data_IF_581711342583
#
_entry.id   IF_581711342583
#
_cell.length_a   1.000
_cell.length_b   1.000
_cell.length_c   1.000
_cell.angle_alpha   90.00
_cell.angle_beta   90.00
_cell.angle_gamma   90.00
#
_symmetry.space_group_name_H-M   'P 1'
#
loop_
_entity.id
_entity.type
_entity.pdbx_description
1 polymer ?
#
# COMPACT_ATOMS: atom_id res chain seq x y z
N UNK A 1 -53.22 10.38 15.38
CA UNK A 1 -52.56 10.48 14.00
C UNK A 1 -50.63 10.12 14.13
N UNK A 2 -50.71 8.76 14.15
CA UNK A 2 -49.21 8.47 13.79
C UNK A 2 -48.71 9.13 12.82
N UNK A 3 -47.66 9.93 12.37
CA UNK A 3 -46.82 9.98 11.33
C UNK A 3 -45.34 9.10 11.81
N UNK A 4 -45.22 7.94 10.98
CA UNK A 4 -44.33 6.98 11.06
C UNK A 4 -43.63 7.26 9.96
N UNK A 5 -42.20 8.11 11.39
CA UNK A 5 -41.10 8.25 10.81
C UNK A 5 -40.27 7.29 10.01
N UNK A 6 -40.41 6.88 8.89
CA UNK A 6 -39.79 5.41 8.10
C UNK A 6 -38.41 6.57 7.68
N UNK A 7 -37.24 6.40 8.43
CA UNK A 7 -36.13 6.70 8.45
C UNK A 7 -35.48 5.76 6.99
N UNK A 8 -35.71 5.49 5.91
CA UNK A 8 -35.45 4.88 4.73
C UNK A 8 -33.83 4.72 5.01
N UNK A 9 -33.21 3.88 5.87
CA UNK A 9 -32.10 3.53 6.75
C UNK A 9 -31.18 2.91 5.23
N UNK A 10 -31.98 2.61 4.39
CA UNK A 10 -31.30 2.13 3.43
C UNK A 10 -30.61 3.30 2.18
N UNK A 11 -31.36 4.28 1.46
CA UNK A 11 -31.10 5.36 1.12
C UNK A 11 -30.20 6.35 1.92
N UNK A 12 -30.81 6.78 3.45
CA UNK A 12 -29.59 7.45 3.94
C UNK A 12 -28.21 6.66 4.02
N UNK A 13 -27.97 5.56 3.77
CA UNK A 13 -26.79 4.79 4.22
C UNK A 13 -26.22 4.93 2.33
N UNK A 14 -26.69 4.96 1.47
CA UNK A 14 -26.50 5.05 0.01
C UNK A 14 -25.50 6.37 -0.20
N UNK A 15 -26.65 7.09 0.50
CA UNK A 15 -26.58 8.92 0.49
C UNK A 15 -25.29 9.13 1.36
N UNK A 16 -24.55 8.69 1.91
CA UNK A 16 -23.24 8.40 2.88
C UNK A 16 -22.28 7.76 2.62
N UNK A 17 -22.39 6.87 1.48
CA UNK A 17 -21.45 6.39 0.69
C UNK A 17 -21.00 7.49 -0.22
N UNK A 18 -22.27 7.87 -0.90
CA UNK A 18 -21.93 8.53 -1.98
C UNK A 18 -21.13 9.65 -1.63
N UNK A 19 -21.68 9.93 -0.39
CA UNK A 19 -20.75 11.56 -0.04
C UNK A 19 -19.20 11.27 0.27
N UNK A 20 -19.24 10.08 0.89
CA UNK A 20 -17.57 9.40 1.04
C UNK A 20 -16.56 9.58 0.35
N UNK A 21 -17.03 9.40 -1.26
CA UNK A 21 -16.12 9.57 -2.37
C UNK A 21 -16.06 10.94 -2.58
N UNK A 22 -16.73 11.52 -2.38
CA UNK A 22 -16.10 13.09 -2.63
C UNK A 22 -15.61 13.89 -2.20
N UNK A 23 -15.06 12.84 -0.61
CA UNK A 23 -14.18 13.27 0.34
C UNK A 23 -12.93 13.10 -0.10
N UNK A 24 -11.55 13.68 0.14
CA UNK A 24 -10.38 13.44 0.32
C UNK A 24 -9.93 11.92 0.81
N UNK A 25 -9.21 11.22 -0.26
CA UNK A 25 -8.49 9.74 0.24
C UNK A 25 -7.50 10.07 1.46
N UNK A 26 -8.21 9.33 2.29
CA UNK A 26 -7.12 8.97 3.72
C UNK A 26 -7.10 7.20 3.28
N UNK A 27 -6.23 6.69 3.90
CA UNK A 27 -6.03 4.92 3.64
C UNK A 27 -5.04 4.97 4.62
N UNK A 28 -4.66 3.59 5.00
CA UNK A 28 -3.84 2.57 5.56
C UNK A 28 -3.53 1.79 4.87
N UNK A 29 -2.17 1.09 4.58
CA UNK A 29 -1.70 0.04 4.37
C UNK A 29 -1.54 -1.03 5.67
N UNK A 30 -1.68 -1.96 5.08
CA UNK A 30 -1.22 -3.32 6.37
C UNK A 30 -0.55 -4.69 6.07
N UNK A 31 0.68 -5.08 6.30
CA UNK A 31 1.03 -6.38 5.78
C UNK A 31 1.09 -7.42 6.72
N UNK A 32 0.15 -7.96 6.22
CA UNK A 32 0.04 -9.51 7.38
C UNK A 32 1.28 -10.14 7.92
N UNK A 33 1.33 -10.45 9.00
CA UNK A 33 2.63 -11.24 9.62
C UNK A 33 1.96 -12.78 10.07
N UNK A 34 0.50 -13.07 9.22
CA UNK A 34 0.53 -14.41 9.79
C UNK A 34 0.53 -15.55 8.48
N UNK A 35 1.26 -16.75 8.96
CA UNK A 35 1.54 -18.14 8.33
C UNK A 35 -0.19 -18.06 7.82
N UNK A 36 0.06 -17.97 6.16
CA UNK A 36 -1.42 -18.24 5.30
C UNK A 36 -1.88 -17.13 4.76
N UNK A 37 -1.59 -16.08 5.43
CA UNK A 37 -2.29 -14.83 5.04
C UNK A 37 -1.70 -14.11 3.98
N UNK A 38 -1.34 -14.97 2.42
CA UNK A 38 -0.57 -14.35 1.48
C UNK A 38 0.64 -14.81 1.38
N UNK A 39 1.20 -14.73 0.31
CA UNK A 39 2.70 -15.02 -0.19
C UNK A 39 3.61 -14.54 -1.00
N UNK A 40 4.69 -14.32 -1.11
CA UNK A 40 5.98 -13.60 -1.67
C UNK A 40 7.03 -14.74 -1.82
N UNK A 41 7.25 -14.49 -3.09
CA UNK A 41 8.63 -15.45 -3.40
C UNK A 41 9.92 -14.51 -3.52
N UNK A 42 10.68 -14.42 -2.79
CA UNK A 42 12.65 -13.67 -2.39
C UNK A 42 13.04 -14.82 -2.92
N UNK A 43 13.48 -14.42 -3.98
CA UNK A 43 14.48 -15.66 -4.91
C UNK A 43 14.04 -17.17 -5.03
N UNK A 44 14.68 -17.98 -4.51
CA UNK A 44 13.78 -19.47 -4.34
C UNK A 44 12.96 -19.56 -3.58
N UNK A 45 13.05 -18.56 -2.29
CA UNK A 45 12.14 -18.87 -1.70
C UNK A 45 10.82 -18.36 -1.33
N UNK A 46 9.59 -19.13 -1.07
CA UNK A 46 8.73 -19.01 -1.12
C UNK A 46 8.44 -18.30 1.00
N UNK A 47 7.95 -16.99 0.95
CA UNK A 47 7.59 -16.67 2.59
C UNK A 47 6.08 -16.77 2.50
N UNK A 48 5.36 -17.70 3.30
CA UNK A 48 3.85 -17.84 3.76
C UNK A 48 3.30 -17.34 4.44
N UNK A 49 3.59 -15.46 4.18
CA UNK A 49 2.85 -14.61 4.43
C UNK A 49 2.98 -13.51 3.72
N UNK A 50 2.48 -12.42 4.09
CA UNK A 50 2.92 -11.16 3.46
C UNK A 50 1.71 -10.14 2.85
N UNK A 51 0.49 -10.52 2.89
CA UNK A 51 -0.20 -9.97 2.06
C UNK A 51 -0.48 -8.64 2.12
N UNK A 52 -0.92 -7.66 1.55
CA UNK A 52 -0.76 -6.11 1.87
C UNK A 52 -2.29 -6.09 1.57
N UNK A 53 -2.45 -5.31 2.74
CA UNK A 53 -3.82 -5.00 2.58
C UNK A 53 -4.42 -3.36 2.10
N UNK A 54 -4.81 -2.51 1.58
CA UNK A 54 -5.40 -1.07 1.52
C UNK A 54 -6.33 -0.75 1.72
N UNK A 55 -6.98 -0.47 2.65
CA UNK A 55 -8.06 0.01 3.23
C UNK A 55 -8.43 1.44 3.76
N UNK A 56 -9.36 1.69 2.79
CA UNK A 56 -9.86 3.24 3.16
C UNK A 56 -10.28 3.79 4.10
N UNK A 57 -9.83 4.46 5.06
CA UNK A 57 -10.74 5.50 5.82
C UNK A 57 -11.30 6.22 5.63
N UNK A 58 -11.60 6.88 5.07
CA UNK A 58 -12.74 8.23 3.88
C UNK A 58 -11.89 8.30 2.43
N UNK A 59 -13.16 8.95 1.84
CA UNK A 59 -12.26 9.07 0.51
C UNK A 59 -12.64 7.48 -0.38
N UNK A 60 -12.96 7.47 -1.53
CA UNK A 60 -12.59 6.01 -2.25
C UNK A 60 -11.49 5.49 -2.99
N UNK A 61 -10.90 4.68 -3.44
CA UNK A 61 -9.50 4.25 -3.61
C UNK A 61 -10.57 3.65 -5.41
N UNK A 62 -9.81 4.02 -6.39
CA UNK A 62 -10.26 3.74 -8.11
C UNK A 62 -9.68 2.35 -8.70
N UNK A 63 -8.28 2.44 -8.03
CA UNK A 63 -7.00 2.06 -8.26
C UNK A 63 -6.02 1.89 -7.79
N UNK A 64 -5.49 -0.16 -7.39
CA UNK A 64 -4.04 0.37 -6.73
C UNK A 64 -3.02 -0.20 -7.55
N UNK A 65 -1.85 -0.25 -7.62
CA UNK A 65 -1.05 -1.13 -8.27
C UNK A 65 0.23 -1.18 -7.46
N UNK A 66 1.09 -2.01 -7.65
CA UNK A 66 2.18 -2.93 -7.06
C UNK A 66 3.16 -2.36 -8.26
N UNK A 67 4.07 -1.74 -7.74
CA UNK A 67 5.23 -1.29 -8.55
C UNK A 67 6.66 -1.80 -8.29
N UNK A 68 7.20 -2.64 -8.71
CA UNK A 68 8.52 -2.74 -8.39
C UNK A 68 9.64 -1.87 -9.39
N UNK A 69 10.61 -0.72 -8.79
CA UNK A 69 10.73 -0.09 -9.12
C UNK A 69 12.47 -0.24 -8.50
N UNK A 70 13.89 -0.16 -9.59
CA UNK A 70 14.60 -0.32 -9.23
C UNK A 70 15.70 0.66 -9.45
N UNK A 71 16.72 0.81 -9.39
CA UNK A 71 17.57 1.96 -10.35
C UNK A 71 17.33 2.28 -11.36
N UNK A 72 16.06 3.79 -11.20
CA UNK A 72 15.47 4.29 -11.78
C UNK A 72 15.11 3.58 -13.37
N UNK A 73 14.33 2.34 -13.00
CA UNK A 73 13.51 1.48 -13.55
C UNK A 73 12.25 0.86 -13.05
N UNK A 74 11.33 0.36 -13.68
CA UNK A 74 10.25 -0.41 -13.58
C UNK A 74 10.29 -1.73 -14.23
N UNK A 75 10.55 -2.20 -13.14
CA UNK A 75 10.58 -3.79 -13.46
C UNK A 75 9.39 -4.92 -13.61
N UNK A 76 8.50 -4.28 -12.77
CA UNK A 76 6.88 -5.14 -13.00
C UNK A 76 5.62 -3.77 -12.46
N UNK A 77 4.92 -4.01 -12.90
CA UNK A 77 3.81 -3.29 -12.70
C UNK A 77 2.39 -4.43 -11.91
N UNK A 78 1.86 -4.58 -10.92
CA UNK A 78 0.83 -5.62 -10.86
C UNK A 78 -0.34 -5.01 -10.40
N UNK A 79 -1.77 -4.86 -10.90
CA UNK A 79 -2.61 -4.65 -10.43
C UNK A 79 -3.15 -5.45 -8.84
N UNK A 80 -3.76 -4.46 -7.98
CA UNK A 80 -4.14 -5.03 -6.83
C UNK A 80 -5.46 -5.43 -6.85
N UNK A 81 -5.69 -6.28 -6.51
CA UNK A 81 -6.94 -6.94 -6.26
C UNK A 81 -8.33 -6.25 -5.61
N UNK A 82 -9.57 -5.71 -5.73
CA UNK A 82 -10.59 -5.17 -4.94
C UNK A 82 -11.05 -6.77 -4.24
N UNK A 83 -10.97 -6.80 -2.73
CA UNK A 83 -11.38 -7.04 -2.22
C UNK A 83 -12.53 -7.06 -1.30
N UNK A 84 -14.00 -8.21 -1.29
CA UNK A 84 -14.90 -7.54 -0.72
C UNK A 84 -15.76 -8.64 0.53
N UNK A 85 -15.98 -8.58 1.44
CA UNK A 85 -16.21 -9.06 2.66
C UNK A 85 -18.01 -9.60 2.24
N UNK A 86 -18.32 -10.15 1.27
CA UNK A 86 -19.97 -10.21 1.53
C UNK A 86 -20.60 -9.27 0.34
N UNK A 87 -21.64 -9.62 -0.38
CA UNK A 87 -22.25 -9.67 -1.17
C UNK A 87 -23.40 -8.01 -1.46
N UNK A 88 -23.73 -7.34 -0.16
CA UNK A 88 -24.25 -6.39 0.09
C UNK A 88 -24.27 -4.96 0.55
N UNK A 89 -22.40 -4.71 0.26
CA UNK A 89 -22.46 -3.36 0.91
C UNK A 89 -21.42 -2.81 -0.15
N UNK A 90 -21.82 -1.29 -0.61
CA UNK A 90 -21.02 -0.35 -1.52
C UNK A 90 -20.95 0.89 -0.43
N UNK A 91 -20.24 -0.03 0.59
CA UNK A 91 -19.83 0.96 1.75
C UNK A 91 -18.43 0.80 1.37
N UNK A 92 -17.68 1.97 0.63
CA UNK A 92 -16.16 2.53 0.88
C UNK A 92 -15.42 1.88 1.63
N UNK A 93 -15.91 1.82 3.13
CA UNK A 93 -14.80 1.59 4.18
C UNK A 93 -15.05 -0.20 4.25
N UNK A 94 -15.52 -0.95 3.45
CA UNK A 94 -15.68 -2.03 3.40
C UNK A 94 -15.11 -2.89 1.92
N UNK A 95 -15.01 -2.12 1.03
CA UNK A 95 -14.20 -2.26 -0.30
C UNK A 95 -12.65 -1.97 0.35
N UNK A 96 -11.78 -3.05 0.22
CA UNK A 96 -10.28 -2.61 0.66
C UNK A 96 -9.93 -3.43 -0.69
N UNK A 97 -8.38 -3.23 -0.83
CA UNK A 97 -7.32 -3.93 -2.13
C UNK A 97 -6.43 -4.68 -1.39
N UNK A 98 -6.28 -5.91 -2.41
CA UNK A 98 -5.70 -6.79 -1.36
C UNK A 98 -4.67 -7.54 -2.58
N UNK A 99 -3.43 -7.76 -1.96
CA UNK A 99 -2.49 -8.37 -2.45
C UNK A 99 -2.44 -9.37 -2.12
N UNK A 100 -2.33 -10.92 -2.76
CA UNK A 100 -2.00 -12.09 -1.51
C UNK A 100 -1.03 -12.87 -2.57
N UNK A 101 -0.47 -12.34 -3.73
CA UNK A 101 1.01 -13.13 -4.26
C UNK A 101 1.92 -12.12 -4.82
N UNK A 102 2.91 -11.99 -4.56
CA UNK A 102 4.15 -11.03 -5.66
C UNK A 102 5.15 -11.33 -5.37
N UNK A 103 6.86 -11.26 -6.10
CA UNK A 103 8.05 -11.25 -5.97
C UNK A 103 8.63 -10.05 -5.04
N UNK A 104 9.57 -10.16 -4.35
CA UNK A 104 10.32 -8.83 -3.77
C UNK A 104 11.74 -9.53 -4.31
N UNK A 105 12.83 -8.64 -5.11
CA UNK A 105 13.62 -8.29 -5.48
C UNK A 105 14.86 -8.20 -4.08
N UNK A 106 16.09 -8.69 -4.12
CA UNK A 106 17.23 -8.79 -3.44
C UNK A 106 18.05 -7.24 -3.96
N UNK A 107 17.20 -6.33 -3.13
CA UNK A 107 18.74 -5.11 -3.94
C UNK A 107 19.48 -4.41 -3.09
N UNK A 108 19.91 -5.06 -1.63
CA UNK A 108 20.81 -4.72 -0.82
C UNK A 108 20.87 -6.03 0.14
N UNK A 109 21.38 -5.66 0.82
CA UNK A 109 22.25 -7.19 1.54
C UNK A 109 23.32 -6.66 3.07
N UNK A 110 22.75 -6.66 4.14
CA UNK A 110 23.89 -7.00 5.42
C UNK A 110 24.59 -8.15 5.75
N UNK A 111 25.32 -8.31 6.91
CA UNK A 111 25.84 -10.12 7.10
C UNK A 111 24.89 -10.52 7.15
N UNK A 112 24.08 -10.00 7.73
CA UNK A 112 22.61 -10.70 8.97
C UNK A 112 20.99 -10.58 8.00
N UNK A 113 21.10 -9.91 6.93
CA UNK A 113 19.54 -9.37 6.49
C UNK A 113 19.70 -9.03 4.81
N UNK A 114 18.72 -9.43 4.02
CA UNK A 114 18.67 -8.87 2.98
C UNK A 114 17.47 -8.15 3.15
N UNK A 115 17.61 -7.20 1.82
CA UNK A 115 16.68 -6.13 2.18
C UNK A 115 16.29 -6.03 0.11
N UNK A 116 14.72 -5.69 0.85
CA UNK A 116 13.95 -5.80 -0.64
C UNK A 116 13.10 -4.32 -0.41
N UNK A 117 12.64 -3.99 -1.79
CA UNK A 117 11.26 -2.78 -1.81
C UNK A 117 10.10 -2.91 -2.67
N UNK A 118 8.95 -2.78 -2.45
CA UNK A 118 8.10 -2.59 -3.48
C UNK A 118 7.23 -1.21 -2.81
N UNK A 119 6.97 -0.46 -4.00
CA UNK A 119 6.34 0.85 -4.27
C UNK A 119 4.74 0.58 -4.61
N UNK A 120 3.65 1.47 -3.74
CA UNK A 120 2.14 1.21 -4.45
C UNK A 120 1.77 2.61 -4.86
N UNK A 121 1.12 2.58 -5.70
CA UNK A 121 0.56 3.74 -6.36
C UNK A 121 -1.02 3.14 -6.30
N UNK A 122 -1.73 4.55 -5.19
CA UNK A 122 -2.75 4.62 -5.23
C UNK A 122 -3.42 5.19 -5.57
N UNK A 123 -5.18 5.47 -6.37
CA UNK A 123 -5.59 6.21 -7.74
C UNK A 123 -6.78 6.54 -6.62
N UNK A 124 -7.27 7.72 -6.39
CA UNK A 124 -8.71 8.14 -5.88
C UNK A 124 -9.20 8.71 -7.16
N UNK A 125 -10.64 8.10 -7.19
CA UNK A 125 -11.83 8.91 -7.86
C UNK A 125 -12.16 10.04 -8.28
N UNK A 126 -10.99 11.32 -7.23
CA UNK A 126 -10.65 12.41 -8.14
C UNK A 126 -9.35 12.64 -8.75
N UNK A 127 -8.91 11.47 -9.47
CA UNK A 127 -7.66 11.80 -9.67
C UNK A 127 -6.73 11.78 -9.16
N UNK A 128 -6.52 11.57 -8.08
CA UNK A 128 -5.19 12.13 -7.50
C UNK A 128 -4.74 11.10 -7.39
N UNK A 129 -2.85 10.73 -6.84
CA UNK A 129 -2.50 9.92 -6.61
C UNK A 129 -1.52 9.56 -5.38
N UNK A 130 -1.28 8.79 -5.22
CA UNK A 130 -0.62 8.31 -3.83
C UNK A 130 0.29 7.53 -4.13
N UNK A 131 1.30 7.52 -2.98
CA UNK A 131 2.51 6.44 -3.20
C UNK A 131 2.82 6.20 -1.54
N UNK A 132 3.23 5.12 -1.61
CA UNK A 132 3.79 4.36 -0.56
C UNK A 132 5.22 3.22 -0.95
N UNK A 133 6.04 2.94 -0.03
CA UNK A 133 7.25 2.71 -0.27
C UNK A 133 7.22 1.22 1.02
N UNK A 134 7.49 0.16 0.66
CA UNK A 134 7.75 -0.86 1.54
C UNK A 134 8.84 -1.27 1.41
N UNK A 135 9.59 -1.68 2.50
CA UNK A 135 11.22 -1.93 2.67
C UNK A 135 10.69 -3.19 3.57
N UNK A 136 11.23 -4.30 3.23
CA UNK A 136 11.38 -5.71 3.48
C UNK A 136 12.66 -5.37 3.71
N UNK A 137 12.87 -6.43 4.94
CA UNK A 137 14.06 -6.75 6.03
C UNK A 137 14.44 -8.38 6.06
N UNK A 138 14.85 -9.48 5.71
CA UNK A 138 14.57 -10.86 5.67
C UNK A 138 15.66 -11.14 6.20
N UNK A 139 15.65 -11.83 7.36
CA UNK A 139 16.78 -12.31 7.93
C UNK A 139 17.64 -13.60 7.08
N UNK A 140 18.77 -13.46 7.13
CA UNK A 140 19.46 -14.82 6.26
C UNK A 140 19.38 -16.12 6.96
N UNK A 141 19.44 -16.20 8.46
CA UNK A 141 19.54 -17.25 9.18
C UNK A 141 17.96 -18.02 9.50
N UNK A 142 17.03 -16.70 8.50
CA UNK A 142 15.45 -17.64 8.89
C UNK A 142 14.84 -16.90 7.87
N UNK A 143 14.67 -17.20 7.11
CA UNK A 143 14.04 -16.63 5.69
C UNK A 143 12.57 -16.22 6.11
N UNK A 144 12.09 -17.15 7.28
CA UNK A 144 10.45 -16.70 7.57
C UNK A 144 10.43 -15.49 8.12
N UNK A 145 11.33 -15.24 8.70
CA UNK A 145 11.30 -13.82 9.57
C UNK A 145 11.69 -12.40 9.12
N UNK A 146 10.35 -11.45 8.78
CA UNK A 146 10.47 -10.77 7.83
C UNK A 146 10.14 -9.33 8.70
N UNK A 147 10.80 -8.09 8.71
CA UNK A 147 10.21 -7.13 9.18
C UNK A 147 9.65 -6.48 7.85
N UNK A 148 8.95 -5.59 7.93
CA UNK A 148 8.80 -4.60 7.05
C UNK A 148 8.38 -2.99 7.87
N UNK A 149 8.74 -2.14 6.56
CA UNK A 149 8.66 -0.30 7.21
C UNK A 149 7.62 -0.03 5.88
N UNK A 150 6.96 1.42 6.25
CA UNK A 150 6.21 1.51 5.19
C UNK A 150 6.67 3.63 5.25
N UNK A 151 6.58 3.72 4.16
CA UNK A 151 7.30 5.08 3.87
C UNK A 151 5.89 5.85 2.82
N UNK A 152 5.10 6.76 3.49
CA UNK A 152 4.68 7.69 2.38
C UNK A 152 4.93 8.62 2.05
N UNK A 153 4.12 9.30 1.13
CA UNK A 153 4.48 10.83 0.57
C UNK A 153 4.90 11.80 1.99
N UNK A 154 4.52 11.41 3.10
CA UNK A 154 4.38 12.55 3.76
C UNK A 154 5.97 12.51 4.14
N UNK A 155 6.14 11.01 4.88
CA UNK A 155 7.60 10.46 5.56
C UNK A 155 8.17 10.77 4.71
N UNK A 156 8.30 11.01 3.05
CA UNK A 156 9.69 11.36 2.38
C UNK A 156 9.63 12.39 2.37
N UNK A 157 8.94 13.55 2.65
CA UNK A 157 8.88 15.10 3.15
C UNK A 157 9.53 15.38 4.17
N UNK A 158 9.20 14.46 4.92
CA UNK A 158 10.10 14.56 6.50
C UNK A 158 11.57 14.47 6.27
N UNK A 159 11.32 13.42 5.81
CA UNK A 159 13.03 13.23 5.49
C UNK A 159 13.86 13.94 5.17
N UNK A 160 13.56 14.64 3.78
CA UNK A 160 14.10 16.06 3.25
C UNK A 160 14.33 16.92 3.52
N UNK A 161 13.07 17.32 4.60
CA UNK A 161 13.19 18.84 4.94
C UNK A 161 14.13 18.76 6.78
N UNK A 162 13.94 17.57 6.72
CA UNK A 162 14.37 17.92 8.82
C UNK A 162 15.30 16.39 9.31
N UNK A 163 15.79 15.59 8.89
CA UNK A 163 16.76 14.72 9.41
C UNK A 163 17.35 13.27 8.04
N UNK A 164 17.92 13.64 7.47
CA UNK A 164 18.52 11.95 6.97
C UNK A 164 19.26 11.52 7.66
N UNK A 165 19.51 11.97 8.64
CA UNK A 165 20.52 11.23 9.61
C UNK A 165 19.81 10.33 10.72
N UNK A 166 18.74 10.02 10.55
CA UNK A 166 17.81 9.55 11.39
C UNK A 166 17.56 8.10 11.45
N UNK A 167 18.04 7.52 9.39
CA UNK A 167 17.17 6.48 8.87
C UNK A 167 18.72 5.57 8.92
N UNK A 168 18.12 4.08 8.70
CA UNK A 168 19.20 3.43 8.37
C UNK A 168 19.65 4.03 7.10
N UNK A 169 21.27 3.41 6.41
CA UNK A 169 21.87 3.71 5.18
C UNK A 169 21.05 3.61 3.95
N UNK A 170 20.46 2.28 4.05
CA UNK A 170 19.39 1.62 3.23
C UNK A 170 18.36 2.57 2.95
N UNK A 171 17.74 2.49 4.33
CA UNK A 171 16.46 3.61 3.65
C UNK A 171 16.85 4.91 3.06
N UNK A 172 17.55 5.56 3.17
CA UNK A 172 17.84 6.61 3.15
C UNK A 172 18.43 6.64 1.58
N UNK A 173 19.12 5.67 1.12
CA UNK A 173 19.26 5.22 -0.50
C UNK A 173 17.89 4.99 -1.36
N UNK A 174 17.09 4.27 -0.31
CA UNK A 174 15.63 4.02 -0.85
C UNK A 174 14.65 4.72 -1.16
N UNK A 175 14.87 5.96 -0.25
CA UNK A 175 13.94 7.26 -0.02
C UNK A 175 14.86 7.68 -1.27
N UNK A 176 15.75 8.11 -1.83
CA UNK A 176 15.95 9.03 -3.32
C UNK A 176 15.42 7.78 -4.20
N UNK A 177 15.29 6.91 -4.68
CA UNK A 177 15.16 6.02 -5.58
C UNK A 177 13.18 6.24 -5.91
N UNK A 178 12.88 6.23 -4.50
CA UNK A 178 11.37 6.71 -4.09
C UNK A 178 10.84 7.83 -4.60
N UNK A 179 11.65 9.20 -4.12
CA UNK A 179 11.37 10.18 -4.91
C UNK A 179 11.61 10.53 -6.21
N UNK A 180 12.32 9.91 -6.87
CA UNK A 180 12.82 9.94 -8.43
C UNK A 180 11.13 9.10 -9.06
N UNK A 181 10.70 8.60 -8.41
CA UNK A 181 9.93 7.02 -9.20
C UNK A 181 8.91 8.39 -8.48
N UNK A 182 8.05 8.93 -7.66
CA UNK A 182 7.14 10.14 -7.77
C UNK A 182 7.72 11.38 -8.40
N UNK A 183 8.62 11.89 -8.43
CA UNK A 183 8.40 12.93 -9.81
C UNK A 183 8.48 12.55 -11.19
N UNK A 184 8.43 11.21 -11.43
CA UNK A 184 8.59 10.34 -13.12
C UNK A 184 6.89 10.36 -12.77
N UNK A 185 6.36 9.72 -12.15
CA UNK A 185 4.62 9.69 -11.88
C UNK A 185 4.30 11.16 -12.56
N UNK A 186 4.53 12.41 -11.69
CA UNK A 186 4.34 13.69 -11.59
C UNK A 186 4.51 14.29 -13.00
N UNK A 187 5.46 13.70 -13.98
CA UNK A 187 5.48 13.85 -15.31
C UNK A 187 4.52 13.55 -16.00
N UNK A 188 4.12 12.56 -15.79
CA UNK A 188 2.93 11.17 -16.64
C UNK A 188 1.46 11.86 -16.57
N UNK A 189 1.36 11.81 -15.38
CA UNK A 189 -0.11 12.25 -14.80
C UNK A 189 -0.41 13.82 -14.16
#
# INVERSE_FOLDING_TARGET
>A
MLYSHFKNIKLQEKYDILCTYGMKLNYQVKISNKTGEGKFKFDDYEISKGQIDIIPKTGGIEKVYAVHYYKNNIKAILPIELYTNGIDSYNAQRLYYQLTGYTIDKIAQTPHEYYGTLCLVVKDYQNNYFTNMIVYEIQKENMSNVKTRIYSDIDLLYVYNKNISVLPEFDTNQMREYQYLKNKLNEIL
#
